data_IF_403786010699
#
_entry.id   IF_403786010699
#
_cell.length_a   1.000
_cell.length_b   1.000
_cell.length_c   1.000
_cell.angle_alpha   90.00
_cell.angle_beta   90.00
_cell.angle_gamma   90.00
#
_symmetry.space_group_name_H-M   'P 1'
#
loop_
_entity.id
_entity.type
_entity.pdbx_description
1 polymer ?
#
# COMPACT_ATOMS: atom_id res chain seq x y z
N UNK A 1 8.68 9.23 27.64
CA UNK A 1 8.19 7.62 28.13
C UNK A 1 9.50 6.99 28.58
N UNK A 2 9.49 6.04 29.47
CA UNK A 2 10.39 4.67 29.75
C UNK A 2 10.86 4.37 28.07
N UNK A 3 12.54 4.28 27.79
CA UNK A 3 12.98 3.75 26.74
C UNK A 3 12.40 2.08 27.12
N UNK A 4 12.46 1.31 26.22
CA UNK A 4 12.40 -0.06 26.00
C UNK A 4 13.86 -0.67 26.32
N UNK A 5 14.51 -1.56 27.28
CA UNK A 5 15.26 -2.34 27.51
C UNK A 5 15.90 -2.84 26.54
N UNK A 6 15.64 -3.76 25.51
CA UNK A 6 16.00 -4.32 24.86
C UNK A 6 15.43 -4.02 23.57
N UNK A 7 15.96 -3.35 22.13
CA UNK A 7 15.29 -3.37 20.87
C UNK A 7 16.29 -3.87 19.84
N UNK A 8 15.34 -4.97 18.96
CA UNK A 8 15.79 -5.47 17.79
C UNK A 8 15.33 -4.68 16.38
N UNK A 9 16.41 -4.16 15.68
CA UNK A 9 16.00 -3.19 14.59
C UNK A 9 16.51 -4.04 13.55
N UNK A 10 15.00 -4.31 12.58
CA UNK A 10 14.88 -4.61 11.22
C UNK A 10 15.64 -3.47 10.30
N UNK A 11 15.74 -4.03 8.93
CA UNK A 11 15.85 -3.14 7.84
C UNK A 11 15.23 -2.03 7.64
N UNK A 12 13.76 -2.17 8.01
CA UNK A 12 12.65 -1.29 7.76
C UNK A 12 12.93 0.21 8.60
N UNK A 13 14.22 -0.12 10.05
CA UNK A 13 14.08 0.43 10.83
C UNK A 13 15.26 1.84 10.87
N UNK A 14 15.85 0.59 10.03
CA UNK A 14 16.55 2.32 9.10
C UNK A 14 16.67 2.69 8.10
N UNK A 15 15.38 2.03 7.07
CA UNK A 15 14.86 2.71 5.77
C UNK A 15 14.23 3.56 6.67
N UNK A 16 13.77 3.57 7.36
CA UNK A 16 12.35 4.93 7.89
C UNK A 16 13.06 6.10 8.52
N UNK A 17 14.42 6.00 9.14
CA UNK A 17 14.92 6.59 9.65
C UNK A 17 14.63 6.84 10.91
N UNK A 18 14.53 5.78 11.91
CA UNK A 18 13.96 5.72 12.96
C UNK A 18 14.65 6.16 14.11
N UNK A 19 14.11 6.79 15.13
CA UNK A 19 14.71 7.52 16.16
C UNK A 19 15.29 6.48 17.45
N UNK A 20 16.17 5.39 17.42
CA UNK A 20 16.07 4.17 17.44
C UNK A 20 16.60 4.43 19.53
N UNK A 21 17.31 5.77 19.54
CA UNK A 21 18.00 5.87 20.33
C UNK A 21 17.23 6.50 21.86
N UNK A 22 15.95 6.81 20.87
CA UNK A 22 14.76 7.44 22.14
C UNK A 22 13.98 5.90 22.51
N UNK A 23 13.82 5.11 21.87
CA UNK A 23 12.99 4.00 21.76
C UNK A 23 13.87 3.06 22.80
N UNK A 24 14.68 3.17 22.53
CA UNK A 24 15.28 1.63 23.34
C UNK A 24 16.79 1.65 23.70
N UNK A 25 17.35 1.67 25.01
CA UNK A 25 18.47 1.78 25.88
C UNK A 25 19.32 0.45 25.08
N UNK A 26 19.09 -0.69 24.76
CA UNK A 26 20.52 -1.84 23.86
C UNK A 26 19.88 -1.81 22.76
N UNK A 27 20.34 -1.72 21.35
CA UNK A 27 19.81 -1.83 20.17
C UNK A 27 20.43 -2.95 19.79
N UNK A 28 20.12 -3.82 19.15
CA UNK A 28 20.62 -5.19 18.54
C UNK A 28 20.08 -5.47 16.73
N UNK A 29 20.55 -5.83 16.19
CA UNK A 29 20.80 -5.78 14.85
C UNK A 29 21.72 -7.10 14.63
N UNK A 30 21.42 -7.59 13.53
CA UNK A 30 21.58 -8.69 12.41
C UNK A 30 23.01 -8.31 11.38
N UNK A 31 24.25 -8.67 11.40
CA UNK A 31 24.81 -8.09 10.26
C UNK A 31 24.30 -8.08 8.61
N UNK A 32 23.77 -9.34 8.75
CA UNK A 32 22.97 -9.48 7.29
C UNK A 32 22.23 -8.28 6.95
N UNK A 33 21.64 -7.94 8.09
CA UNK A 33 20.17 -6.65 7.53
C UNK A 33 21.39 -5.56 7.30
N UNK A 34 22.21 -5.47 8.02
CA UNK A 34 22.85 -3.90 7.19
C UNK A 34 23.58 -4.37 5.99
N UNK A 35 24.25 -5.41 5.70
CA UNK A 35 24.68 -5.70 4.43
C UNK A 35 23.42 -5.63 3.12
N UNK A 36 22.11 -6.09 3.52
CA UNK A 36 21.59 -6.05 2.36
C UNK A 36 21.11 -4.56 2.05
N UNK A 37 20.85 -3.61 3.00
CA UNK A 37 20.82 -2.16 2.75
C UNK A 37 21.61 -1.77 1.61
N UNK A 38 20.86 -1.18 0.53
CA UNK A 38 21.16 -1.04 -1.22
C UNK A 38 21.23 0.43 -1.36
N UNK A 39 20.03 1.24 -0.23
CA UNK A 39 19.81 2.28 -0.28
C UNK A 39 21.18 3.61 -0.27
N UNK A 40 21.50 4.83 -0.78
CA UNK A 40 22.91 5.59 -0.34
C UNK A 40 22.42 6.44 0.73
N UNK A 41 21.27 6.98 0.83
CA UNK A 41 21.25 8.01 2.25
C UNK A 41 21.52 6.96 3.50
N UNK A 42 20.79 5.73 3.34
CA UNK A 42 20.80 5.06 4.54
C UNK A 42 21.86 4.78 4.75
N UNK A 43 22.58 3.54 3.65
CA UNK A 43 24.22 3.71 4.03
C UNK A 43 24.64 4.72 4.52
N UNK A 44 24.91 6.16 4.31
CA UNK A 44 25.44 6.89 5.10
C UNK A 44 25.10 7.14 6.03
N UNK A 45 23.78 7.40 6.46
CA UNK A 45 23.47 7.40 7.60
C UNK A 45 24.22 6.54 8.98
N UNK A 46 23.93 5.06 8.45
CA UNK A 46 24.40 4.08 9.34
C UNK A 46 26.37 4.44 9.69
N UNK A 47 26.72 4.81 8.71
CA UNK A 47 28.34 5.23 9.02
C UNK A 47 28.74 5.97 9.99
N UNK A 48 27.20 6.61 10.24
CA UNK A 48 27.29 7.89 11.50
C UNK A 48 26.38 8.35 12.52
N UNK A 49 25.73 6.89 12.75
CA UNK A 49 24.94 6.92 14.32
C UNK A 49 25.81 7.37 15.11
N UNK A 50 24.46 7.93 15.71
CA UNK A 50 24.86 8.68 17.49
C UNK A 50 24.57 7.39 18.20
N UNK A 51 24.34 6.24 18.46
CA UNK A 51 24.09 4.90 19.18
C UNK A 51 25.27 4.15 18.91
N UNK A 52 25.43 2.95 19.63
CA UNK A 52 25.59 2.05 19.71
C UNK A 52 24.94 0.85 18.94
N UNK A 53 25.63 -0.07 17.83
CA UNK A 53 24.49 -0.79 17.70
C UNK A 53 25.20 -2.21 17.67
N UNK A 54 24.83 -3.11 18.04
CA UNK A 54 25.41 -4.14 18.82
C UNK A 54 25.42 -5.58 17.94
N UNK A 55 25.89 -6.11 17.20
CA UNK A 55 25.46 -7.15 16.70
C UNK A 55 25.65 -8.51 17.10
N UNK A 56 24.73 -9.33 17.12
CA UNK A 56 24.24 -10.58 17.72
C UNK A 56 23.69 -11.30 16.90
N UNK A 57 24.29 -12.76 16.64
CA UNK A 57 23.43 -14.09 15.56
C UNK A 57 22.57 -15.03 16.08
N UNK A 58 21.47 -15.21 15.98
CA UNK A 58 20.45 -16.03 16.65
C UNK A 58 21.04 -17.61 17.37
N UNK A 59 21.06 -17.97 17.95
CA UNK A 59 20.99 -19.38 18.17
C UNK A 59 20.25 -20.45 17.47
N UNK A 60 20.41 -21.30 16.36
CA UNK A 60 20.30 -22.02 15.55
C UNK A 60 18.90 -22.60 15.88
N UNK A 61 18.09 -22.57 17.42
CA UNK A 61 17.57 -23.52 17.57
C UNK A 61 16.11 -22.83 18.15
N UNK A 62 16.51 -21.45 18.36
CA UNK A 62 15.58 -20.32 18.43
C UNK A 62 15.13 -20.36 16.55
N UNK A 63 16.01 -20.31 15.65
CA UNK A 63 15.34 -20.14 14.07
C UNK A 63 14.76 -21.14 13.58
N UNK A 64 15.08 -22.60 14.09
CA UNK A 64 14.18 -23.66 13.95
C UNK A 64 12.52 -23.45 14.72
N UNK A 65 12.48 -22.71 15.42
CA UNK A 65 11.10 -22.21 16.20
C UNK A 65 10.31 -21.87 15.39
N UNK A 66 11.14 -20.33 15.21
CA UNK A 66 10.60 -19.54 14.59
C UNK A 66 10.02 -19.97 13.36
N UNK A 67 10.79 -20.68 12.72
CA UNK A 67 10.89 -21.22 11.53
C UNK A 67 9.47 -21.94 11.12
N UNK A 68 9.41 -23.00 12.29
CA UNK A 68 8.16 -24.04 12.76
C UNK A 68 6.74 -23.12 12.51
N UNK A 69 6.97 -22.13 13.68
CA UNK A 69 5.92 -21.39 13.99
C UNK A 69 5.56 -20.82 12.70
N UNK A 70 6.25 -19.96 11.77
CA UNK A 70 6.08 -19.26 10.31
C UNK A 70 5.35 -20.27 9.47
N UNK A 71 5.54 -21.31 9.40
CA UNK A 71 5.00 -22.39 8.39
C UNK A 71 3.78 -22.71 8.97
N UNK A 72 3.07 -22.38 10.20
CA UNK A 72 2.07 -23.04 10.77
C UNK A 72 1.25 -21.26 10.85
N UNK A 73 1.56 -20.43 10.78
CA UNK A 73 0.91 -18.77 10.52
C UNK A 73 0.56 -18.80 9.08
N UNK A 74 1.38 -19.01 7.90
CA UNK A 74 1.20 -19.46 6.37
C UNK A 74 2.07 -18.19 5.99
N UNK A 75 2.86 -17.47 6.55
CA UNK A 75 3.83 -16.25 6.31
C UNK A 75 5.45 -16.31 5.75
N UNK A 76 5.86 -18.38 6.25
CA UNK A 76 7.15 -18.37 6.13
C UNK A 76 7.38 -18.28 4.47
N UNK A 77 6.65 -18.58 3.74
CA UNK A 77 7.07 -18.48 2.15
C UNK A 77 7.08 -16.68 1.49
N UNK A 78 6.69 -15.66 2.27
CA UNK A 78 6.65 -14.33 2.06
C UNK A 78 8.35 -13.87 2.98
N UNK A 79 8.21 -14.72 4.00
CA UNK A 79 9.85 -14.64 4.85
C UNK A 79 10.84 -14.59 4.33
N UNK A 80 11.80 -13.65 4.21
CA UNK A 80 13.29 -14.06 4.05
C UNK A 80 14.03 -14.67 5.21
N UNK A 81 15.46 -14.99 4.54
CA UNK A 81 16.37 -15.78 5.84
C UNK A 81 16.64 -14.85 6.74
N UNK A 82 16.41 -13.61 6.04
CA UNK A 82 17.37 -12.60 7.08
C UNK A 82 15.92 -11.72 8.11
N UNK A 83 14.85 -11.75 7.74
CA UNK A 83 13.50 -11.66 8.80
C UNK A 83 13.33 -13.11 9.34
N UNK A 84 13.34 -14.33 9.09
CA UNK A 84 13.43 -15.22 10.34
C UNK A 84 14.86 -15.18 11.25
N UNK A 85 15.74 -14.54 10.99
CA UNK A 85 16.62 -14.40 11.83
C UNK A 85 17.00 -13.52 12.80
N UNK A 86 16.27 -12.29 12.91
CA UNK A 86 15.72 -10.97 13.01
C UNK A 86 14.39 -11.66 14.25
N UNK A 87 13.78 -12.43 13.72
CA UNK A 87 12.53 -13.15 14.36
C UNK A 87 13.28 -14.29 15.93
N UNK A 88 13.94 -14.93 14.75
CA UNK A 88 14.54 -15.83 16.12
C UNK A 88 15.57 -15.10 17.17
N UNK A 89 16.33 -13.75 16.77
CA UNK A 89 16.92 -12.89 17.74
C UNK A 89 16.38 -12.40 18.69
N UNK A 90 14.63 -11.77 18.15
CA UNK A 90 13.83 -11.65 19.19
C UNK A 90 13.34 -12.67 20.07
N UNK A 91 13.00 -13.48 19.87
CA UNK A 91 12.50 -14.60 20.56
C UNK A 91 13.68 -14.69 21.82
N UNK A 92 15.07 -15.03 21.40
CA UNK A 92 16.07 -15.24 22.13
C UNK A 92 15.82 -14.11 23.16
N UNK A 93 16.03 -12.65 22.69
CA UNK A 93 16.14 -11.56 24.01
C UNK A 93 15.38 -12.22 24.58
N UNK A 94 13.96 -12.41 24.60
CA UNK A 94 13.02 -12.42 25.44
C UNK A 94 12.75 -13.71 26.16
N UNK A 95 13.26 -14.10 25.90
CA UNK A 95 13.72 -15.98 26.56
C UNK A 95 14.49 -15.33 27.89
N UNK A 96 15.70 -14.85 27.03
CA UNK A 96 16.93 -14.32 28.26
C UNK A 96 16.38 -13.71 29.07
N UNK A 97 15.75 -12.59 28.55
CA UNK A 97 15.09 -11.05 29.86
C UNK A 97 14.20 -11.66 30.40
N UNK A 98 12.99 -11.93 29.85
CA UNK A 98 11.49 -12.00 30.30
C UNK A 98 10.71 -13.22 30.90
N UNK A 99 11.49 -13.96 29.94
CA UNK A 99 11.13 -15.43 29.84
C UNK A 99 10.34 -16.04 29.11
N UNK A 100 9.73 -17.95 28.62
CA UNK A 100 9.06 -18.01 27.70
C UNK A 100 7.64 -18.05 27.88
N UNK A 101 7.14 -18.28 29.13
CA UNK A 101 5.68 -18.53 29.64
C UNK A 101 4.72 -17.59 29.18
N UNK A 102 4.71 -16.76 28.31
CA UNK A 102 3.88 -15.79 27.57
C UNK A 102 3.83 -16.13 26.55
N UNK A 103 4.56 -16.31 25.71
CA UNK A 103 4.72 -17.17 24.34
C UNK A 103 4.14 -18.36 23.62
N UNK A 104 3.46 -18.06 22.72
CA UNK A 104 2.77 -18.76 22.49
C UNK A 104 3.22 -19.80 21.67
N UNK A 105 2.91 -20.84 21.36
CA UNK A 105 3.44 -22.14 21.04
C UNK A 105 3.08 -22.38 19.32
N UNK A 106 1.61 -22.22 19.12
CA UNK A 106 1.03 -22.54 18.17
C UNK A 106 -0.44 -21.14 18.01
N UNK A 107 -0.12 -20.80 16.77
CA UNK A 107 -0.82 -19.60 16.28
C UNK A 107 -2.75 -19.91 16.73
N UNK A 108 -3.44 -19.29 16.84
CA UNK A 108 -4.48 -19.20 16.71
C UNK A 108 -5.62 -19.22 16.16
N UNK A 109 -6.62 -19.95 15.99
CA UNK A 109 -7.54 -19.95 14.52
C UNK A 109 -8.15 -18.46 13.97
N UNK A 110 -8.02 -18.48 13.08
CA UNK A 110 -8.12 -17.22 11.99
C UNK A 110 -9.65 -17.17 12.32
N UNK A 111 -10.15 -15.99 12.91
CA UNK A 111 -11.77 -15.36 12.64
C UNK A 111 -11.93 -15.40 10.89
N UNK A 112 -13.27 -15.52 10.46
CA UNK A 112 -13.87 -14.91 9.43
C UNK A 112 -15.02 -14.10 9.08
N UNK A 113 -15.05 -12.92 8.61
CA UNK A 113 -16.20 -11.92 8.61
C UNK A 113 -16.18 -12.11 7.16
N UNK A 114 -17.61 -11.18 6.54
CA UNK A 114 -17.92 -11.16 5.43
C UNK A 114 -18.47 -10.10 5.19
N UNK A 115 -18.30 -9.06 4.03
CA UNK A 115 -18.88 -7.76 3.37
C UNK A 115 -19.67 -7.95 2.13
N UNK A 116 -20.21 -7.05 1.51
CA UNK A 116 -21.21 -6.81 0.30
C UNK A 116 -19.98 -5.82 -0.12
N UNK A 117 -19.03 -5.26 0.72
CA UNK A 117 -17.64 -4.24 0.04
C UNK A 117 -17.38 -4.58 -1.04
N UNK A 118 -16.63 -3.78 -1.71
CA UNK A 118 -15.71 -4.20 -3.00
C UNK A 118 -13.69 -4.06 -2.08
N UNK A 119 -13.10 -4.86 -2.28
CA UNK A 119 -12.04 -4.98 -1.71
C UNK A 119 -11.34 -4.00 -2.43
N UNK A 120 -11.49 -3.01 -3.39
CA UNK A 120 -10.57 -1.70 -4.03
C UNK A 120 -11.91 -0.58 -3.28
N UNK A 121 -12.54 -0.77 -2.45
CA UNK A 121 -12.87 0.62 -2.17
C UNK A 121 -12.39 1.00 -0.76
N UNK A 122 -11.63 2.45 -1.40
CA UNK A 122 -10.70 3.38 -0.74
C UNK A 122 -10.76 3.76 1.05
N UNK A 123 -10.97 2.50 1.94
CA UNK A 123 -11.23 2.86 3.09
C UNK A 123 -9.60 3.13 3.80
N UNK A 124 -9.64 3.89 4.11
CA UNK A 124 -7.93 4.29 5.05
C UNK A 124 -7.56 5.13 4.50
N UNK A 125 -7.41 5.57 3.16
CA UNK A 125 -7.07 6.67 2.30
C UNK A 125 -7.16 7.90 2.55
N UNK A 126 -5.85 8.11 3.15
CA UNK A 126 -6.23 10.27 3.87
C UNK A 126 -6.26 11.23 2.44
N UNK A 127 -7.60 11.69 2.64
CA UNK A 127 -7.93 12.78 1.68
C UNK A 127 -9.16 11.81 0.81
N UNK A 128 -9.57 11.01 0.64
CA UNK A 128 -10.45 10.47 0.17
C UNK A 128 -11.57 10.34 1.26
N UNK A 129 -12.45 11.24 1.49
CA UNK A 129 -13.91 11.67 2.20
C UNK A 129 -14.62 11.07 1.86
N UNK A 130 -15.31 9.54 2.12
CA UNK A 130 -16.76 8.80 2.45
C UNK A 130 -17.45 8.95 3.35
N UNK A 131 -18.62 10.34 2.80
CA UNK A 131 -19.56 10.38 3.80
C UNK A 131 -20.05 9.53 4.07
N UNK A 132 -20.28 9.21 5.53
CA UNK A 132 -20.90 8.01 6.63
C UNK A 132 -22.58 8.63 6.53
N UNK A 133 -23.80 7.87 5.96
CA UNK A 133 -25.15 8.78 6.05
C UNK A 133 -24.96 8.20 7.66
N UNK A 134 -25.48 9.58 8.41
CA UNK A 134 -25.77 9.16 9.87
C UNK A 134 -27.56 8.45 9.58
N UNK A 135 -26.73 7.61 10.34
CA UNK A 135 -28.28 6.83 10.73
C UNK A 135 -28.63 8.11 11.55
N UNK A 136 -29.77 8.63 10.85
CA UNK A 136 -30.88 9.57 12.50
C UNK A 136 -31.90 9.07 12.54
N UNK A 137 -30.99 8.46 13.51
CA UNK A 137 -31.85 7.96 14.91
C UNK A 137 -33.06 8.56 15.75
N UNK A 138 -34.43 8.60 14.08
CA UNK A 138 -35.63 8.93 14.58
C UNK A 138 -36.21 7.96 15.40
N UNK A 139 -36.64 9.12 16.90
CA UNK A 139 -37.28 8.32 17.93
C UNK A 139 -38.91 8.40 17.24
N UNK A 140 -40.02 7.09 17.66
CA UNK A 140 -41.04 6.85 17.41
C UNK A 140 -42.00 7.69 17.17
N UNK A 141 -42.63 8.09 16.24
CA UNK A 141 -44.64 8.31 17.21
C UNK A 141 -45.46 8.06 15.36
N UNK A 142 -45.93 7.34 16.17
CA UNK A 142 -47.14 6.40 14.93
C UNK A 142 -48.22 7.15 14.07
N UNK A 143 -48.17 6.54 12.86
CA UNK A 143 -49.64 6.93 12.31
C UNK A 143 -49.73 5.78 10.75
N UNK A 144 -50.52 5.09 10.96
CA UNK A 144 -50.79 3.66 9.57
C UNK A 144 -50.68 4.57 8.35
N UNK A 145 -50.93 3.37 7.14
CA UNK A 145 -50.66 3.28 5.82
C UNK A 145 -51.92 3.32 4.73
N UNK A 146 -51.66 2.83 3.62
CA UNK A 146 -50.45 3.03 2.40
C UNK A 146 -51.04 3.59 1.20
N UNK A 147 -49.79 3.89 0.20
CA UNK A 147 -50.17 3.93 -1.12
C UNK A 147 -48.93 4.75 -1.71
N UNK A 148 -48.14 3.21 -2.61
CA UNK A 148 -47.75 3.56 -3.86
C UNK A 148 -47.22 4.83 -4.14
N UNK A 149 -45.55 3.92 -4.69
CA UNK A 149 -44.88 5.67 -5.48
C UNK A 149 -43.49 4.60 -6.36
N UNK A 150 -42.96 3.86 -7.22
CA UNK A 150 -42.30 3.68 -7.97
C UNK A 150 -41.18 3.60 -7.15
N UNK A 151 -40.65 2.16 -6.79
CA UNK A 151 -38.74 1.60 -6.77
C UNK A 151 -37.91 2.39 -7.82
N UNK A 152 -37.37 3.94 -7.74
CA UNK A 152 -36.25 4.20 -8.20
C UNK A 152 -34.93 3.18 -7.99
N UNK A 153 -34.80 2.40 -8.52
CA UNK A 153 -34.40 1.48 -8.75
C UNK A 153 -32.84 1.63 -10.23
N UNK A 154 -32.76 3.38 -10.35
CA UNK A 154 -31.74 3.98 -11.17
C UNK A 154 -30.21 4.19 -10.19
N UNK A 155 -30.23 4.35 -8.84
CA UNK A 155 -29.26 4.88 -7.88
C UNK A 155 -28.40 3.72 -7.61
N UNK A 156 -27.96 2.64 -8.84
CA UNK A 156 -26.60 1.46 -8.52
C UNK A 156 -26.12 1.58 -9.45
N UNK A 157 -26.18 2.92 -10.45
CA UNK A 157 -24.92 2.86 -11.37
C UNK A 157 -23.74 3.55 -11.22
N UNK A 158 -23.80 3.72 -10.26
CA UNK A 158 -21.73 4.26 -10.28
C UNK A 158 -21.42 4.07 -11.12
N UNK A 159 -21.09 4.70 -12.30
CA UNK A 159 -20.14 4.81 -13.69
C UNK A 159 -19.17 4.59 -13.43
N UNK A 160 -18.62 3.35 -13.03
CA UNK A 160 -17.01 3.46 -13.00
C UNK A 160 -16.07 3.73 -13.94
N UNK A 161 -16.78 4.10 -15.11
CA UNK A 161 -15.35 4.88 -16.29
C UNK A 161 -16.32 6.47 -16.23
N UNK A 162 -15.33 7.60 -15.95
CA UNK A 162 -16.21 9.14 -16.87
C UNK A 162 -15.50 8.78 -18.65
N UNK A 163 -16.71 9.14 -18.94
CA UNK A 163 -16.22 9.41 -20.49
C UNK A 163 -15.35 10.78 -20.72
N UNK A 164 -14.52 10.13 -21.39
CA UNK A 164 -13.40 11.47 -21.59
C UNK A 164 -13.80 12.96 -21.49
N UNK A 165 -13.55 13.15 -20.48
CA UNK A 165 -13.60 15.05 -20.31
C UNK A 165 -13.63 15.67 -21.80
N UNK A 166 -15.28 16.37 -22.35
CA UNK A 166 -15.34 17.50 -23.38
C UNK A 166 -13.66 18.32 -23.75
N UNK A 167 -13.54 18.24 -25.11
CA UNK A 167 -12.24 19.18 -25.25
C UNK A 167 -12.15 20.68 -24.85
N UNK A 168 -11.93 21.15 -23.83
CA UNK A 168 -11.71 22.50 -23.17
C UNK A 168 -10.90 23.50 -24.27
N UNK A 169 -10.46 23.44 -25.59
CA UNK A 169 -10.15 23.81 -26.62
C UNK A 169 -10.91 25.15 -27.01
N UNK A 170 -12.51 25.02 -27.03
CA UNK A 170 -13.50 25.96 -28.03
C UNK A 170 -13.60 26.99 -27.04
N UNK A 171 -13.54 26.61 -25.35
CA UNK A 171 -13.74 28.03 -24.03
C UNK A 171 -12.65 28.70 -24.43
N UNK A 172 -11.38 28.28 -24.40
CA UNK A 172 -10.22 28.74 -24.58
C UNK A 172 -10.20 29.90 -25.34
N UNK A 173 -10.84 29.28 -26.74
CA UNK A 173 -10.70 30.23 -27.44
C UNK A 173 -11.51 31.68 -27.70
N UNK A 174 -12.43 31.04 -27.03
CA UNK A 174 -13.87 32.42 -26.70
C UNK A 174 -13.13 33.05 -25.70
N UNK A 175 -12.76 33.05 -24.57
CA UNK A 175 -11.84 33.86 -24.02
C UNK A 175 -10.81 35.08 -24.57
N UNK A 176 -10.37 34.40 -25.66
CA UNK A 176 -8.76 34.93 -26.26
C UNK A 176 -9.63 36.14 -27.47
N UNK A 177 -11.04 36.11 -27.64
CA UNK A 177 -11.58 37.01 -28.24
C UNK A 177 -12.12 38.20 -27.80
N UNK A 178 -12.23 38.24 -27.06
CA UNK A 178 -13.29 39.20 -25.42
C UNK A 178 -12.42 40.16 -24.77
N UNK A 179 -10.64 39.99 -25.16
CA UNK A 179 -9.29 40.77 -24.17
C UNK A 179 -9.30 42.53 -24.88
N UNK A 180 -10.30 43.18 -26.06
CA UNK A 180 -10.27 43.82 -26.49
C UNK A 180 -11.07 45.04 -26.30
N UNK A 181 -11.64 45.74 -24.71
CA UNK A 181 -11.38 46.97 -24.65
C UNK A 181 -11.35 47.48 -23.81
N UNK A 182 -11.18 48.39 -23.10
CA UNK A 182 -10.74 49.26 -21.90
C UNK A 182 -11.35 50.44 -22.19
N UNK A 183 -12.62 50.51 -20.71
CA UNK A 183 -12.86 51.96 -20.06
C UNK A 183 -12.90 51.86 -18.48
N UNK A 184 -12.13 52.83 -18.22
CA UNK A 184 -12.07 53.60 -16.23
C UNK A 184 -13.51 53.46 -15.46
N UNK A 185 -13.64 53.48 -14.66
CA UNK A 185 -14.90 54.26 -13.45
C UNK A 185 -14.14 53.82 -12.10
N UNK A 186 -14.61 54.95 -11.26
CA UNK A 186 -13.89 55.30 -10.11
C UNK A 186 -15.04 54.96 -9.34
N UNK A 187 -14.83 54.50 -7.99
CA UNK A 187 -15.88 54.66 -6.39
C UNK A 187 -17.21 54.28 -6.39
N UNK A 188 -17.47 53.57 -5.39
CA UNK A 188 -17.02 54.13 -4.17
C UNK A 188 -17.35 52.53 -3.14
N UNK A 189 -17.35 53.20 -1.88
CA UNK A 189 -16.92 52.10 -0.40
C UNK A 189 -18.34 51.73 0.39
N UNK A 190 -18.85 50.91 0.27
CA UNK A 190 -19.86 50.19 1.53
C UNK A 190 -19.66 48.92 1.83
N UNK A 191 -19.14 49.20 3.30
CA UNK A 191 -19.10 48.25 3.72
C UNK A 191 -20.84 47.50 4.50
N UNK A 192 -20.63 46.42 3.92
CA UNK A 192 -21.52 45.55 4.00
C UNK A 192 -21.40 43.79 5.02
N UNK A 193 -21.52 43.96 6.15
CA UNK A 193 -21.21 42.78 7.37
C UNK A 193 -22.18 41.81 6.91
N UNK A 194 -22.11 40.48 5.45
CA UNK A 194 -22.76 39.28 5.78
C UNK A 194 -22.12 38.57 6.90
N UNK A 195 -23.08 38.44 7.73
CA UNK A 195 -22.77 37.29 8.95
C UNK A 195 -23.29 36.40 8.50
N UNK A 196 -22.85 35.66 7.75
CA UNK A 196 -22.61 34.07 7.31
C UNK A 196 -22.23 32.80 8.12
N UNK A 197 -23.77 33.02 8.89
CA UNK A 197 -23.84 31.74 9.91
C UNK A 197 -22.88 30.64 9.59
N UNK A 198 -22.30 29.88 10.09
CA UNK A 198 -21.69 28.93 9.95
C UNK A 198 -22.67 27.43 10.06
N UNK A 199 -22.66 26.96 9.21
CA UNK A 199 -23.43 25.92 8.25
C UNK A 199 -22.26 25.00 8.09
N UNK A 200 -22.23 23.99 9.82
CA UNK A 200 -21.74 22.79 9.60
C UNK A 200 -21.07 22.16 8.97
N UNK A 201 -19.84 22.75 8.36
CA UNK A 201 -19.13 21.99 7.56
C UNK A 201 -18.56 20.83 8.11
N UNK A 202 -19.30 19.94 7.71
CA UNK A 202 -18.51 18.42 7.68
C UNK A 202 -17.15 17.72 7.00
N UNK A 203 -16.49 19.15 7.12
CA UNK A 203 -14.98 19.28 6.84
C UNK A 203 -14.24 18.21 7.49
N UNK A 204 -14.24 16.66 7.45
CA UNK A 204 -13.75 15.94 8.32
C UNK A 204 -12.68 15.22 7.21
N UNK A 205 -12.41 16.01 5.97
CA UNK A 205 -11.59 14.82 5.17
C UNK A 205 -10.51 15.76 4.18
N UNK A 206 -10.35 17.05 4.69
CA UNK A 206 -9.40 17.57 3.97
C UNK A 206 -7.74 16.70 4.54
N UNK A 207 -6.49 17.40 3.17
CA UNK A 207 -5.25 17.60 4.09
C UNK A 207 -4.95 18.84 4.10
N UNK A 208 -4.57 19.48 5.09
CA UNK A 208 -4.59 20.78 5.37
C UNK A 208 -3.01 20.92 5.73
N UNK A 209 -2.14 22.21 5.85
CA UNK A 209 -0.61 22.12 6.00
C UNK A 209 -0.30 21.52 7.97
N UNK A 210 -2.01 22.14 8.64
CA UNK A 210 -2.12 21.89 9.73
C UNK A 210 -1.96 20.35 10.25
N UNK A 211 -2.76 19.04 9.25
CA UNK A 211 -2.84 18.04 9.30
C UNK A 211 -1.77 17.10 8.66
N UNK A 212 -1.11 17.21 7.83
CA UNK A 212 0.16 16.75 6.87
C UNK A 212 1.00 16.38 7.97
N UNK A 213 1.71 17.14 9.07
CA UNK A 213 2.04 16.44 9.72
C UNK A 213 1.68 15.52 10.46
N UNK A 214 0.12 16.02 11.41
CA UNK A 214 -0.38 14.72 11.76
C UNK A 214 -0.78 13.24 11.15
N UNK A 215 -1.42 13.05 9.74
CA UNK A 215 -1.26 12.15 9.11
C UNK A 215 -0.05 11.51 8.72
N UNK A 216 1.05 12.02 8.39
CA UNK A 216 2.57 11.53 8.55
C UNK A 216 2.63 10.86 9.96
N UNK A 217 2.35 11.29 11.08
CA UNK A 217 2.43 11.34 12.28
C UNK A 217 1.35 10.72 13.37
N UNK A 218 0.31 10.22 12.69
CA UNK A 218 -0.61 9.56 13.14
C UNK A 218 -0.51 8.19 12.39
N UNK A 219 0.49 8.03 11.06
CA UNK A 219 1.33 6.54 11.00
C UNK A 219 2.96 7.39 11.21
N UNK A 220 2.58 8.00 12.94
CA UNK A 220 4.04 8.17 13.64
C UNK A 220 4.11 7.99 14.49
N UNK A 221 2.37 7.24 15.37
CA UNK A 221 2.27 7.47 16.90
C UNK A 221 3.02 6.42 17.31
N UNK A 222 3.98 6.17 18.26
CA UNK A 222 4.44 4.74 18.67
C UNK A 222 4.19 4.97 20.30
N UNK A 223 2.71 4.15 20.47
CA UNK A 223 2.54 3.88 21.31
C UNK A 223 2.64 2.43 21.99
N UNK A 224 4.21 2.65 22.61
CA UNK A 224 4.36 1.47 23.18
C UNK A 224 3.94 1.33 24.90
N UNK A 225 3.65 0.33 24.78
CA UNK A 225 2.55 -0.63 25.77
C UNK A 225 3.54 -0.43 27.40
N UNK A 226 3.01 0.14 27.97
CA UNK A 226 3.79 0.61 29.52
C UNK A 226 4.63 -0.80 29.76
N UNK A 227 5.52 -0.98 29.96
CA UNK A 227 6.46 -2.21 30.79
C UNK A 227 6.59 -3.06 29.40
N UNK A 228 7.32 -2.53 28.78
CA UNK A 228 7.69 -3.28 27.58
C UNK A 228 9.10 -3.63 27.65
N UNK A 229 9.91 -4.69 27.70
CA UNK A 229 11.40 -4.85 27.83
C UNK A 229 12.00 -5.80 26.97
N UNK A 230 11.58 -6.20 26.17
CA UNK A 230 11.87 -6.49 24.57
C UNK A 230 11.02 -6.25 23.67
N UNK A 231 11.89 -6.16 22.37
CA UNK A 231 11.02 -5.14 20.84
C UNK A 231 11.34 -5.18 19.98
N UNK A 232 10.58 -5.58 18.48
CA UNK A 232 11.71 -5.60 17.32
C UNK A 232 10.66 -4.50 17.15
N UNK A 233 11.66 -3.36 15.85
CA UNK A 233 11.14 -2.43 15.34
C UNK A 233 11.27 -3.13 13.67
N UNK A 234 10.42 -3.43 13.08
CA UNK A 234 9.99 -3.78 11.96
C UNK A 234 8.56 -3.14 11.38
N UNK A 235 9.02 -2.72 9.61
CA UNK A 235 7.77 -2.04 8.78
C UNK A 235 6.95 -3.22 8.13
N UNK A 236 7.76 -4.50 8.16
CA UNK A 236 7.01 -6.01 7.23
C UNK A 236 6.04 -6.25 8.17
N UNK A 237 4.44 -6.18 6.96
CA UNK A 237 3.47 -7.07 7.79
C UNK A 237 3.39 -8.62 8.10
N UNK A 238 4.33 -9.25 7.42
CA UNK A 238 4.73 -10.66 7.43
C UNK A 238 5.42 -11.07 8.71
N UNK A 239 6.49 -10.06 9.51
CA UNK A 239 7.26 -10.20 10.59
C UNK A 239 6.55 -9.65 11.65
N UNK A 240 5.44 -8.27 11.38
CA UNK A 240 4.80 -8.21 12.46
C UNK A 240 3.48 -9.35 12.73
N UNK A 241 2.97 -9.57 11.84
CA UNK A 241 1.87 -10.91 12.16
C UNK A 241 2.60 -11.93 13.29
N UNK A 242 4.11 -12.40 12.31
CA UNK A 242 4.50 -13.87 13.53
C UNK A 242 4.72 -13.10 14.37
N UNK A 243 5.09 -12.17 14.66
CA UNK A 243 5.68 -11.41 16.29
C UNK A 243 4.51 -11.74 17.33
N UNK A 244 3.37 -10.94 16.73
CA UNK A 244 1.74 -10.52 17.30
C UNK A 244 1.30 -12.02 17.90
N UNK A 245 1.30 -12.99 17.10
CA UNK A 245 0.58 -14.35 17.06
C UNK A 245 1.71 -15.28 18.11
N UNK A 246 2.99 -15.40 18.18
CA UNK A 246 3.89 -15.30 19.36
C UNK A 246 3.91 -14.66 20.65
N UNK A 247 2.95 -13.41 20.65
CA UNK A 247 3.03 -13.33 22.03
C UNK A 247 4.31 -12.09 22.28
N UNK A 248 4.90 -11.74 20.80
CA UNK A 248 6.37 -10.47 21.17
C UNK A 248 5.61 -9.26 20.86
N UNK A 249 6.28 -8.64 21.08
CA UNK A 249 6.11 -6.84 21.28
C UNK A 249 6.89 -6.10 19.87
N UNK A 250 5.67 -6.00 18.97
CA UNK A 250 6.29 -5.07 18.14
C UNK A 250 6.18 -3.45 18.22
N UNK A 251 7.43 -2.94 18.17
CA UNK A 251 7.80 -1.51 18.68
C UNK A 251 7.88 -0.80 17.19
N UNK A 252 6.00 -0.28 17.12
CA UNK A 252 6.09 0.44 15.85
C UNK A 252 7.20 1.70 15.69
N UNK A 253 7.83 1.61 14.35
CA UNK A 253 8.29 2.94 14.33
C UNK A 253 7.22 3.70 13.28
N UNK A 254 6.92 5.00 13.77
CA UNK A 254 6.05 6.01 12.77
C UNK A 254 4.53 5.22 12.93
N UNK A 255 3.57 4.74 13.60
CA UNK A 255 2.03 4.33 13.73
C UNK A 255 2.06 2.75 12.54
N UNK A 256 3.31 2.02 12.58
CA UNK A 256 2.62 1.50 11.60
C UNK A 256 3.02 0.02 12.63
N UNK A 257 2.03 -0.08 13.58
CA UNK A 257 1.73 -0.67 14.52
C UNK A 257 0.37 -1.40 13.60
N UNK A 258 0.09 -2.53 13.79
CA UNK A 258 -0.93 -3.35 13.21
C UNK A 258 -2.02 -2.90 14.36
N UNK A 259 -2.91 -1.81 14.50
CA UNK A 259 -3.17 -1.68 15.86
C UNK A 259 -5.21 -1.30 15.00
N UNK A 260 -5.08 -1.29 14.24
CA UNK A 260 -6.66 -1.26 13.55
C UNK A 260 -6.97 -1.01 12.37
N UNK A 261 -5.91 -0.28 11.64
CA UNK A 261 -5.58 -0.09 10.05
C UNK A 261 -5.84 -2.20 9.54
N UNK A 262 -6.57 -2.25 8.80
CA UNK A 262 -6.77 -3.65 7.99
C UNK A 262 -5.54 -3.45 6.93
N UNK A 263 -4.77 -4.37 7.42
CA UNK A 263 -3.74 -4.54 5.77
C UNK A 263 -4.44 -5.43 5.39
N UNK A 264 -3.67 -5.68 4.12
CA UNK A 264 -4.38 -6.65 3.33
C UNK A 264 -3.00 -7.61 2.94
N UNK A 265 -3.87 -9.30 2.55
CA UNK A 265 -3.37 -10.32 2.12
C UNK A 265 -3.53 -10.56 0.45
N UNK A 266 -2.64 -11.51 -0.56
CA UNK A 266 -3.29 -12.37 -0.80
C UNK A 266 -4.05 -13.46 -1.09
N UNK A 267 -4.93 -13.94 -1.01
CA UNK A 267 -5.45 -15.48 -1.02
C UNK A 267 -5.81 -15.81 -2.53
N UNK A 268 -5.79 -16.84 -2.48
CA UNK A 268 -5.97 -18.01 -3.92
C UNK A 268 -7.37 -18.42 -3.71
N UNK A 269 -8.14 -17.88 -4.96
CA UNK A 269 -9.59 -18.73 -4.82
C UNK A 269 -9.59 -19.90 -5.30
N UNK A 270 -8.57 -20.37 -6.02
CA UNK A 270 -8.68 -22.16 -6.27
C UNK A 270 -8.28 -23.19 -5.27
N UNK A 271 -6.55 -22.27 -4.70
CA UNK A 271 -6.31 -23.54 -4.06
C UNK A 271 -6.57 -23.02 -2.33
N UNK A 272 -6.55 -21.80 -2.00
CA UNK A 272 -6.87 -21.61 -0.38
C UNK A 272 -5.62 -20.51 0.05
N UNK A 273 -4.61 -21.41 -0.32
CA UNK A 273 -3.37 -20.76 0.44
C UNK A 273 -3.23 -19.05 0.15
N UNK A 274 -3.04 -18.70 1.41
CA UNK A 274 -2.76 -17.19 1.65
C UNK A 274 -1.40 -17.08 1.56
N UNK A 275 -0.46 -15.28 0.99
CA UNK A 275 0.20 -14.58 0.84
C UNK A 275 0.10 -13.16 1.13
N UNK A 276 0.99 -12.80 2.10
CA UNK A 276 1.24 -11.42 2.80
C UNK A 276 2.46 -10.54 1.46
N UNK A 277 2.65 -11.32 0.48
CA UNK A 277 3.67 -10.87 -0.76
C UNK A 277 2.81 -9.70 -1.45
N UNK A 278 2.48 -8.50 -1.66
CA UNK A 278 1.39 -7.81 -2.09
C UNK A 278 1.58 -7.90 -3.64
N UNK A 279 2.99 -7.79 -4.04
CA UNK A 279 3.65 -7.87 -5.40
C UNK A 279 3.06 -9.26 -6.56
N UNK A 280 2.27 -10.13 -5.64
CA UNK A 280 2.33 -11.04 -6.60
C UNK A 280 1.59 -11.36 -7.27
N UNK A 281 1.75 -11.86 -8.05
CA UNK A 281 0.27 -12.24 -9.60
C UNK A 281 0.07 -13.15 -9.64
N UNK A 282 0.74 -13.97 -9.30
CA UNK A 282 0.96 -16.34 -9.49
C UNK A 282 0.69 -16.56 -7.75
N UNK A 283 -0.15 -17.53 -8.02
CA UNK A 283 -0.50 -17.98 -6.41
C UNK A 283 1.01 -19.33 -6.24
N UNK A 284 1.81 -18.88 -5.44
CA UNK A 284 3.29 -19.95 -5.20
C UNK A 284 2.61 -21.57 -5.27
N UNK A 285 1.92 -21.73 -4.94
CA UNK A 285 1.30 -23.40 -4.65
C UNK A 285 0.33 -23.95 -6.02
N UNK A 286 0.26 -23.48 -6.40
CA UNK A 286 -0.74 -23.77 -7.82
C UNK A 286 -0.40 -23.07 -8.93
N UNK A 287 0.37 -22.24 -8.63
CA UNK A 287 1.04 -21.32 -10.54
C UNK A 287 -0.03 -20.19 -10.94
N UNK A 288 -1.42 -20.61 -10.45
CA UNK A 288 -2.33 -19.57 -11.16
C UNK A 288 -2.49 -18.23 -10.94
N UNK A 289 -3.04 -17.78 -11.71
CA UNK A 289 -3.24 -15.92 -11.85
C UNK A 289 -4.37 -16.07 -10.81
N UNK A 290 -4.61 -16.65 -9.95
CA UNK A 290 -6.24 -16.64 -9.20
C UNK A 290 -5.87 -15.60 -7.85
N UNK A 291 -5.24 -15.34 -7.80
CA UNK A 291 -4.75 -14.27 -6.03
C UNK A 291 -6.05 -12.97 -6.30
N UNK A 292 -6.65 -13.31 -4.96
CA UNK A 292 -7.66 -11.97 -4.82
C UNK A 292 -6.90 -11.18 -3.41
N UNK A 293 -7.33 -9.90 -3.43
CA UNK A 293 -6.64 -8.99 -2.24
C UNK A 293 -8.25 -9.63 -0.99
N UNK A 294 -7.32 -9.55 0.58
CA UNK A 294 -8.77 -9.80 1.20
C UNK A 294 -8.33 -9.07 2.47
N UNK A 295 -8.90 -8.19 2.76
CA UNK A 295 -8.67 -7.16 4.44
C UNK A 295 -8.35 -8.20 5.70
N UNK A 296 -6.88 -8.04 6.36
CA UNK A 296 -6.88 -8.63 7.73
C UNK A 296 -6.65 -7.73 8.97
N UNK A 297 -7.23 -7.80 9.83
CA UNK A 297 -7.10 -7.33 11.38
C UNK A 297 -6.16 -8.37 11.78
N UNK A 298 -5.29 -7.98 12.66
CA UNK A 298 -5.04 -9.11 13.80
C UNK A 298 -5.13 -7.76 15.32
N UNK A 299 -5.72 -8.55 16.17
CA UNK A 299 -5.53 -8.05 17.37
C UNK A 299 -4.58 -8.12 18.32
N UNK A 300 -4.20 -7.09 19.32
CA UNK A 300 -3.21 -7.50 20.20
C UNK A 300 -3.28 -8.97 21.02
N UNK A 301 -4.15 -9.56 21.00
CA UNK A 301 -3.86 -10.93 21.27
C UNK A 301 -3.88 -12.06 20.32
N UNK A 302 -3.08 -11.50 19.09
CA UNK A 302 -3.03 -12.14 18.05
C UNK A 302 -3.66 -12.91 17.17
N UNK A 303 -5.15 -12.62 17.90
CA UNK A 303 -6.38 -13.62 16.79
C UNK A 303 -6.31 -12.57 15.27
N UNK A 304 -6.08 -13.68 14.15
CA UNK A 304 -6.24 -12.99 13.29
C UNK A 304 -7.65 -12.95 12.30
N UNK A 305 -8.34 -11.61 11.94
CA UNK A 305 -9.26 -11.61 11.52
C UNK A 305 -9.41 -11.22 10.23
N UNK A 306 -10.30 -12.39 9.41
CA UNK A 306 -10.14 -11.95 7.62
C UNK A 306 -11.61 -11.46 7.22
N UNK A 307 -11.47 -10.35 6.72
CA UNK A 307 -12.86 -9.77 6.38
C UNK A 307 -13.08 -10.06 4.50
N UNK A 308 -14.40 -10.58 3.93
CA UNK A 308 -14.13 -11.69 2.56
C UNK A 308 -15.08 -10.56 2.18
N UNK A 309 -14.74 -10.16 0.59
CA UNK A 309 -16.57 -9.45 -0.14
C UNK A 309 -16.72 -10.69 -0.89
N UNK A 310 -18.20 -10.50 -0.26
CA UNK A 310 -19.46 -11.40 -1.24
C UNK A 310 -19.32 -10.71 -2.07
N UNK A 311 -19.06 -9.71 -2.80
CA UNK A 311 -19.11 -8.82 -4.14
C UNK A 311 -19.23 -9.84 -5.04
N UNK A 312 -20.12 -10.24 -5.92
CA UNK A 312 -20.13 -10.89 -7.06
C UNK A 312 -19.31 -10.41 -8.26
N UNK A 313 -19.00 -8.98 -8.38
CA UNK A 313 -17.87 -8.49 -9.30
C UNK A 313 -16.38 -9.17 -9.24
N UNK A 314 -15.98 -9.70 -7.89
CA UNK A 314 -14.36 -10.42 -7.18
C UNK A 314 -14.61 -11.44 -7.88
N UNK A 315 -15.21 -12.10 -7.92
CA UNK A 315 -15.37 -13.30 -8.48
C UNK A 315 -15.87 -13.61 -10.04
N UNK A 316 -15.59 -13.01 -11.17
CA UNK A 316 -16.29 -12.91 -11.88
C UNK A 316 -15.42 -13.29 -13.44
N UNK A 317 -16.16 -14.74 -14.19
CA UNK A 317 -15.42 -15.05 -15.31
C UNK A 317 -14.97 -14.74 -16.76
N UNK A 318 -15.61 -13.30 -16.44
CA UNK A 318 -15.68 -12.58 -17.81
C UNK A 318 -14.54 -12.37 -18.23
N UNK A 319 -14.29 -12.20 -19.18
CA UNK A 319 -12.59 -12.15 -20.11
C UNK A 319 -11.74 -12.53 -19.09
N UNK A 320 -11.68 -14.17 -18.88
CA UNK A 320 -10.90 -14.66 -18.17
C UNK A 320 -10.55 -15.91 -19.96
N UNK A 321 -11.55 -16.36 -20.95
CA UNK A 321 -11.11 -16.97 -21.71
C UNK A 321 -11.48 -16.21 -23.08
N UNK A 322 -10.09 -16.25 -23.83
CA UNK A 322 -10.12 -15.74 -25.18
C UNK A 322 -8.57 -16.48 -26.07
N UNK A 323 -9.03 -16.34 -27.03
CA UNK A 323 -7.86 -17.15 -28.13
C UNK A 323 -6.19 -16.64 -27.81
N UNK A 324 -5.47 -17.26 -28.03
CA UNK A 324 -4.09 -17.02 -27.54
C UNK A 324 -3.36 -17.44 -28.83
N UNK A 325 -2.03 -16.00 -29.08
CA UNK A 325 -1.44 -16.27 -30.44
C UNK A 325 -0.64 -17.30 -30.17
N UNK A 326 -0.59 -17.85 -31.23
CA UNK A 326 0.85 -19.17 -31.84
C UNK A 326 2.03 -18.92 -30.63
N UNK A 327 2.71 -19.58 -29.71
CA UNK A 327 3.95 -19.68 -29.30
C UNK A 327 4.91 -18.94 -29.90
N UNK A 328 6.05 -17.98 -29.74
CA UNK A 328 6.79 -17.33 -30.63
C UNK A 328 8.17 -17.34 -29.80
N UNK A 329 9.45 -17.46 -30.88
CA UNK A 329 10.49 -17.50 -30.32
C UNK A 329 11.13 -16.11 -30.81
N UNK A 330 12.64 -15.86 -30.17
CA UNK A 330 13.74 -15.22 -30.76
C UNK A 330 13.78 -13.92 -30.04
N UNK A 331 14.66 -13.05 -30.25
CA UNK A 331 14.98 -11.69 -29.91
C UNK A 331 13.75 -10.83 -29.65
N UNK A 332 12.67 -10.44 -29.95
CA UNK A 332 11.74 -9.62 -30.24
C UNK A 332 10.35 -10.25 -29.72
N UNK A 333 10.75 -11.92 -29.64
CA UNK A 333 9.20 -12.25 -29.45
C UNK A 333 8.88 -11.69 -27.79
N UNK A 334 7.42 -11.49 -27.81
CA UNK A 334 6.89 -10.93 -26.50
C UNK A 334 5.31 -12.10 -26.64
N UNK A 335 5.49 -13.09 -26.21
CA UNK A 335 4.36 -13.73 -25.81
C UNK A 335 3.59 -13.39 -24.06
N UNK A 336 2.11 -13.74 -24.27
CA UNK A 336 1.37 -12.99 -22.83
C UNK A 336 2.09 -13.86 -21.93
N UNK A 337 1.80 -13.35 -20.87
CA UNK A 337 2.59 -13.62 -19.55
C UNK A 337 1.05 -14.56 -18.68
N UNK A 338 1.91 -15.73 -18.71
CA UNK A 338 0.89 -17.26 -18.37
C UNK A 338 1.31 -17.66 -16.83
N UNK A 339 3.05 -17.65 -16.43
CA UNK A 339 3.33 -18.29 -15.64
C UNK A 339 4.60 -17.25 -14.90
N UNK A 340 4.97 -17.73 -13.70
CA UNK A 340 5.72 -16.92 -12.82
C UNK A 340 7.06 -17.32 -13.49
N UNK A 341 7.45 -17.97 -13.67
CA UNK A 341 8.84 -18.13 -14.31
C UNK A 341 9.36 -18.34 -16.12
N UNK A 342 8.45 -17.40 -16.34
CA UNK A 342 8.26 -17.22 -18.06
C UNK A 342 9.04 -16.02 -18.56
N UNK A 343 10.24 -16.90 -19.30
CA UNK A 343 11.25 -16.50 -19.89
C UNK A 343 10.79 -15.71 -20.53
N UNK A 344 11.10 -13.92 -20.91
CA UNK A 344 10.85 -12.81 -21.60
C UNK A 344 12.73 -12.66 -21.94
N UNK A 345 12.55 -12.27 -23.44
CA UNK A 345 13.37 -11.95 -24.23
C UNK A 345 14.13 -10.24 -23.89
N UNK A 346 15.15 -10.30 -23.42
CA UNK A 346 15.68 -8.72 -22.57
C UNK A 346 15.59 -7.79 -23.65
N UNK A 347 14.29 -6.80 -23.57
CA UNK A 347 13.74 -5.88 -24.40
C UNK A 347 14.11 -4.53 -23.15
N UNK A 348 15.19 -3.90 -22.51
CA UNK A 348 15.19 -3.05 -21.92
C UNK A 348 14.98 -1.67 -22.14
N UNK A 349 14.62 -0.63 -21.67
CA UNK A 349 14.68 0.87 -22.23
C UNK A 349 16.13 1.06 -21.91
N UNK A 350 16.78 2.13 -22.88
CA UNK A 350 17.91 3.06 -22.77
C UNK A 350 18.24 3.78 -21.77
N UNK A 351 19.44 4.37 -21.13
CA UNK A 351 19.18 4.97 -19.87
C UNK A 351 18.56 6.33 -19.94
N UNK A 352 18.61 7.20 -21.14
CA UNK A 352 17.83 7.94 -21.66
C UNK A 352 16.27 8.13 -21.38
N UNK A 353 15.99 7.09 -22.13
CA UNK A 353 14.56 6.66 -21.69
C UNK A 353 13.93 6.10 -19.82
N UNK A 354 14.80 5.64 -19.02
CA UNK A 354 14.71 5.91 -17.89
C UNK A 354 14.77 6.39 -16.84
N UNK A 355 15.31 7.79 -17.57
CA UNK A 355 15.25 9.02 -16.58
C UNK A 355 13.84 9.95 -16.74
N UNK A 356 13.58 10.29 -15.31
CA UNK A 356 12.07 11.09 -15.20
C UNK A 356 13.19 12.42 -14.74
N UNK A 357 12.34 13.76 -15.00
CA UNK A 357 12.20 15.00 -14.59
C UNK A 357 12.33 15.12 -12.74
N UNK A 358 13.25 15.50 -12.17
CA UNK A 358 13.01 15.87 -10.81
C UNK A 358 13.16 17.16 -10.38
N UNK A 359 12.68 17.75 -10.35
CA UNK A 359 11.88 19.40 -10.24
C UNK A 359 12.64 20.09 -8.59
N UNK A 360 12.70 18.89 -7.62
CA UNK A 360 13.53 19.42 -6.41
C UNK A 360 14.85 19.15 -6.39
N UNK A 361 15.52 18.12 -7.35
CA UNK A 361 16.72 18.04 -7.21
C UNK A 361 17.89 19.34 -7.55
N UNK A 362 19.06 19.44 -7.13
CA UNK A 362 19.79 20.50 -7.02
C UNK A 362 20.40 20.95 -8.18
N UNK A 363 20.51 20.39 -9.47
CA UNK A 363 21.10 20.23 -10.53
C UNK A 363 19.47 20.92 -11.62
N UNK A 364 18.45 21.09 -11.31
CA UNK A 364 17.49 21.33 -11.65
C UNK A 364 17.57 22.68 -12.14
N UNK A 365 17.70 23.69 -11.40
CA UNK A 365 18.29 24.79 -11.39
C UNK A 365 19.27 25.32 -13.08
N UNK A 366 19.90 24.18 -13.04
CA UNK A 366 21.02 24.69 -14.15
C UNK A 366 20.86 24.07 -15.51
N UNK A 367 19.63 23.14 -15.48
CA UNK A 367 18.57 22.60 -16.69
C UNK A 367 18.47 23.46 -17.44
N UNK A 368 18.96 23.47 -19.27
CA UNK A 368 18.35 24.26 -20.19
C UNK A 368 17.01 23.91 -20.48
N UNK A 369 16.47 22.73 -20.35
CA UNK A 369 15.07 22.47 -20.20
C UNK A 369 14.14 21.99 -18.81
N UNK A 370 13.53 22.68 -18.80
CA UNK A 370 12.38 21.89 -17.55
C UNK A 370 12.11 21.03 -17.67
N UNK A 371 12.40 19.85 -18.66
CA UNK A 371 11.49 18.38 -18.69
C UNK A 371 13.34 17.90 -19.16
N UNK A 372 12.82 16.53 -18.91
CA UNK A 372 14.18 15.22 -19.62
C UNK A 372 13.67 15.06 -20.60
N UNK A 373 15.11 15.28 -21.77
CA UNK A 373 14.43 14.48 -23.29
C UNK A 373 14.04 13.29 -23.54
N UNK A 374 13.17 13.15 -24.18
CA UNK A 374 12.74 12.20 -24.78
C UNK A 374 13.80 11.25 -25.52
N UNK A 375 13.46 9.48 -25.35
CA UNK A 375 15.07 8.67 -26.46
C UNK A 375 14.08 8.69 -27.43
N UNK A 376 13.96 8.99 -29.16
CA UNK A 376 13.88 8.96 -30.07
C UNK A 376 14.69 7.92 -30.78
N UNK A 377 16.15 7.84 -30.52
CA UNK A 377 17.35 7.33 -31.71
C UNK A 377 17.56 5.77 -31.26
N UNK A 378 17.27 5.43 -29.69
CA UNK A 378 17.56 4.01 -29.29
C UNK A 378 16.81 2.97 -30.18
N UNK A 379 17.23 1.98 -30.52
CA UNK A 379 16.48 0.82 -31.25
C UNK A 379 15.72 0.35 -30.33
N UNK A 380 15.92 0.51 -28.51
CA UNK A 380 14.44 0.41 -28.16
C UNK A 380 13.64 1.26 -28.59
N UNK A 381 13.50 2.55 -28.72
CA UNK A 381 12.11 3.11 -29.32
C UNK A 381 12.06 2.58 -30.43
N UNK A 382 12.62 2.28 -31.09
CA UNK A 382 12.43 1.97 -32.58
C UNK A 382 11.24 0.67 -32.31
N UNK A 383 11.86 -0.21 -31.62
CA UNK A 383 10.89 -1.36 -31.04
C UNK A 383 9.91 -1.44 -30.15
N UNK A 384 9.63 0.04 -30.02
CA UNK A 384 8.59 0.64 -29.38
C UNK A 384 8.87 -0.32 -27.83
N UNK A 385 9.74 -0.16 -27.23
CA UNK A 385 10.03 -0.76 -25.79
C UNK A 385 9.01 0.03 -24.96
N UNK A 386 8.58 -0.29 -23.61
CA UNK A 386 7.74 0.52 -23.01
C UNK A 386 8.00 -0.08 -21.67
N UNK A 387 7.93 0.93 -20.65
CA UNK A 387 7.95 0.55 -19.29
C UNK A 387 7.10 -0.56 -18.50
N UNK A 388 7.36 -1.42 -17.93
CA UNK A 388 6.52 -1.69 -17.46
C UNK A 388 5.13 -1.80 -16.63
N UNK A 389 5.79 -0.47 -16.22
CA UNK A 389 4.88 0.53 -15.05
C UNK A 389 3.44 0.72 -16.30
N UNK A 390 3.50 1.37 -17.46
CA UNK A 390 2.75 1.95 -18.15
C UNK A 390 1.85 0.82 -18.08
N UNK A 391 0.49 1.60 -19.00
CA UNK A 391 -0.66 0.36 -19.66
C UNK A 391 -1.20 -0.40 -18.49
N UNK A 392 -1.24 -0.43 -16.58
CA UNK A 392 -1.77 -1.27 -16.22
C UNK A 392 -3.40 -1.11 -16.40
N UNK A 393 -3.91 -0.22 -16.55
CA UNK A 393 -5.10 0.27 -16.96
C UNK A 393 -5.33 -0.75 -18.06
N UNK A 394 -5.00 -0.28 -19.05
CA UNK A 394 -5.10 -0.94 -20.62
C UNK A 394 -5.21 -2.68 -20.25
N UNK A 395 -4.49 -3.22 -19.30
CA UNK A 395 -4.10 -4.76 -19.01
C UNK A 395 -5.18 -5.46 -18.32
N UNK A 396 -6.06 -4.26 -17.58
CA UNK A 396 -7.03 -4.62 -17.05
C UNK A 396 -8.46 -4.87 -17.81
N UNK A 397 -8.27 -4.64 -19.21
CA UNK A 397 -9.69 -4.42 -20.20
C UNK A 397 -9.64 -6.04 -20.11
N UNK A 398 -11.29 -6.09 -20.51
CA UNK A 398 -11.69 -7.67 -21.32
C UNK A 398 -10.54 -7.82 -22.40
N UNK A 399 -10.04 -8.93 -22.99
CA UNK A 399 -9.39 -8.87 -24.72
C UNK A 399 -10.65 -9.07 -25.61
N UNK A 400 -11.92 -9.40 -24.83
CA UNK A 400 -12.92 -9.73 -25.97
C UNK A 400 -13.99 -8.26 -26.50
N UNK A 401 -13.67 -7.38 -25.71
CA UNK A 401 -14.77 -5.95 -25.92
C UNK A 401 -14.54 -5.43 -26.75
N UNK A 402 -15.11 -4.81 -28.00
CA UNK A 402 -14.72 -4.05 -28.78
C UNK A 402 -13.58 -2.64 -28.48
N UNK A 403 -13.11 -2.17 -29.46
CA UNK A 403 -12.32 -1.14 -29.52
C UNK A 403 -12.26 0.10 -30.84
N UNK A 404 -11.78 1.67 -30.12
CA UNK A 404 -12.13 2.46 -31.53
C UNK A 404 -11.24 1.87 -32.83
N UNK A 405 -12.01 2.18 -33.47
CA UNK A 405 -11.29 1.93 -35.44
C UNK A 405 -9.97 1.73 -35.47
N UNK A 406 -9.32 2.95 -35.23
CA UNK A 406 -7.71 3.17 -35.35
C UNK A 406 -7.25 2.73 -34.42
N UNK A 407 -7.68 2.11 -33.11
CA UNK A 407 -6.83 2.13 -31.80
C UNK A 407 -6.09 0.71 -32.02
N UNK A 408 -4.88 0.33 -32.28
CA UNK A 408 -3.91 -1.05 -32.34
C UNK A 408 -3.50 -0.89 -30.52
N UNK A 409 -4.40 -1.83 -30.09
CA UNK A 409 -4.06 -1.88 -28.83
C UNK A 409 -3.60 -3.47 -28.79
N UNK A 410 -1.89 -3.36 -27.86
CA UNK A 410 -1.10 -4.38 -27.83
C UNK A 410 -1.67 -5.22 -26.26
#
# INVERSE_FOLDING_TARGET
>A
MAPVEHVVADAGAFLRDAPLQDIGKNIYTIREVVREIRDKATRRRLAVLPYELRFKEPFPEYVRLVTEFSKKTGDYPSLSATDIQVLALTYQLEAEFVGVSHLKKEPEKVKVSSSIQHPETPLHISGFHLPSKSKALQETVDHGPPADGSENLEFSSFMFWRNPLPNIDHELQQLLIDGREEEEEEEEEEEEEDELEDSDDDGGGWITPSNIKQIQHESEQCDIPKDVQVGCVTTDFAMQNVLLQMGLHVLAVNGMLVREARSYILRCHGCFKTTSDMNRVFCGHCGNKTLKKVSVTINDDGTLHMHFSRNPKVLNPRGLRYSLPTPKGGKYAVNPHLTEDQRFPQLRLSHKARQKTNVFAPDYIAGVSPFAENDISSRSAILQVRDSMLGAGRRRLNPNASRKKFVKKR
#
